data_IF_339898199243
#
_entry.id   IF_339898199243
#
_cell.length_a   1.000
_cell.length_b   1.000
_cell.length_c   1.000
_cell.angle_alpha   90.00
_cell.angle_beta   90.00
_cell.angle_gamma   90.00
#
_symmetry.space_group_name_H-M   'P 1'
#
loop_
_entity.id
_entity.type
_entity.pdbx_description
1 polymer ?
#
# COMPACT_ATOMS: atom_id res chain seq x y z
N UNK A 1 3.30 -13.26 29.35
CA UNK A 1 2.39 -11.90 28.41
C UNK A 1 3.27 -12.11 27.20
N UNK A 2 2.19 -12.80 26.33
CA UNK A 2 2.72 -13.50 25.08
C UNK A 2 2.87 -11.87 23.74
N UNK A 3 4.09 -11.76 23.59
CA UNK A 3 3.94 -10.25 22.53
C UNK A 3 3.02 -11.46 21.23
N UNK A 4 2.13 -10.82 20.73
CA UNK A 4 1.48 -10.72 20.01
C UNK A 4 2.30 -10.85 18.84
N UNK A 5 2.99 -11.38 17.59
CA UNK A 5 4.01 -11.31 16.59
C UNK A 5 2.95 -10.81 15.81
N UNK A 6 2.50 -9.43 15.82
CA UNK A 6 1.99 -9.27 14.72
C UNK A 6 3.10 -9.22 13.50
N UNK A 7 2.66 -9.96 12.35
CA UNK A 7 2.99 -10.60 11.31
C UNK A 7 2.66 -8.69 10.60
N UNK A 8 4.03 -7.95 10.59
CA UNK A 8 4.18 -6.90 10.05
C UNK A 8 4.70 -7.09 8.74
N UNK A 9 4.66 -6.63 7.53
CA UNK A 9 5.44 -5.98 6.57
C UNK A 9 6.83 -5.86 6.82
N UNK A 10 7.80 -6.22 5.96
CA UNK A 10 9.04 -5.63 5.58
C UNK A 10 9.57 -4.29 5.42
N UNK A 11 9.98 -3.14 5.58
CA UNK A 11 10.38 -2.00 5.29
C UNK A 11 11.44 -1.97 3.82
N UNK A 12 10.35 -1.72 2.58
CA UNK A 12 10.81 -1.70 1.34
C UNK A 12 10.19 -3.29 0.79
N UNK A 13 9.43 -3.69 1.21
CA UNK A 13 8.68 -5.28 0.98
C UNK A 13 7.67 -4.30 -0.28
N UNK A 14 7.06 -5.11 -0.94
CA UNK A 14 5.59 -5.11 -2.33
C UNK A 14 4.89 -5.37 -1.77
N UNK A 15 3.78 -5.81 -1.65
CA UNK A 15 2.28 -5.63 -1.40
C UNK A 15 1.43 -5.76 -2.08
N UNK A 16 0.14 -6.43 -1.95
CA UNK A 16 -1.00 -5.74 -2.16
C UNK A 16 -1.88 -5.51 -1.60
N UNK A 17 -2.14 -4.43 -1.95
CA UNK A 17 -3.50 -3.64 -0.96
C UNK A 17 -4.43 -3.33 -1.37
N UNK A 18 -5.58 -3.41 -0.75
CA UNK A 18 -6.91 -2.94 -0.95
C UNK A 18 -7.11 -1.93 -0.89
N UNK A 19 -7.77 -0.96 -1.79
CA UNK A 19 -8.30 0.50 -1.11
C UNK A 19 -9.10 0.54 -0.61
N UNK A 20 -9.76 0.61 1.03
CA UNK A 20 -10.78 0.44 1.58
C UNK A 20 -11.33 1.89 1.65
N UNK A 21 -10.58 3.42 1.86
CA UNK A 21 -11.12 4.59 1.70
C UNK A 21 -10.31 5.53 0.74
N UNK A 22 -11.34 6.43 -0.06
CA UNK A 22 -10.37 7.61 -0.91
C UNK A 22 -10.49 9.50 0.09
N UNK A 23 -9.27 9.83 0.36
CA UNK A 23 -9.57 11.19 0.49
C UNK A 23 -8.91 11.87 -0.27
N UNK A 24 -8.83 13.52 -0.35
CA UNK A 24 -8.71 14.26 -0.77
C UNK A 24 -6.70 14.79 -0.58
N UNK A 25 -6.60 14.19 0.12
CA UNK A 25 -5.16 13.90 0.80
C UNK A 25 -4.48 12.80 0.61
N UNK A 26 -5.23 11.79 0.20
CA UNK A 26 -4.52 10.23 0.28
C UNK A 26 -6.06 9.28 0.03
N UNK A 27 -5.20 7.88 0.45
CA UNK A 27 -6.20 6.76 0.27
C UNK A 27 -5.74 6.15 1.62
N UNK A 28 -7.29 5.26 2.46
CA UNK A 28 -6.32 4.52 3.30
C UNK A 28 -6.66 2.83 2.48
N UNK A 29 -6.03 2.12 2.95
CA UNK A 29 -5.69 0.66 2.42
C UNK A 29 -5.49 -0.07 3.30
N UNK A 30 -6.14 -1.45 2.90
CA UNK A 30 -5.93 -2.70 3.82
C UNK A 30 -5.05 -3.51 3.06
N UNK A 31 -3.79 -4.46 3.60
CA UNK A 31 -2.85 -5.24 3.31
C UNK A 31 -3.59 -6.87 3.69
N UNK A 32 -4.13 -7.29 2.26
CA UNK A 32 -5.14 -8.18 2.47
C UNK A 32 -4.11 -9.48 2.62
N UNK A 33 -2.64 -9.40 2.33
CA UNK A 33 -1.78 -10.53 2.91
C UNK A 33 -1.12 -10.50 3.84
N UNK A 34 -1.57 -9.89 5.04
CA UNK A 34 -1.19 -9.43 6.42
C UNK A 34 -2.27 -9.22 6.83
N UNK A 35 -3.58 -9.61 7.32
CA UNK A 35 -4.24 -9.80 8.23
C UNK A 35 -5.03 -8.24 7.77
N UNK A 36 -5.06 -7.58 6.87
CA UNK A 36 -6.05 -6.55 6.53
C UNK A 36 -5.71 -5.30 7.30
N UNK A 37 -4.21 -5.10 7.72
CA UNK A 37 -3.20 -4.34 8.77
C UNK A 37 -3.90 -2.92 7.99
N UNK A 38 -3.97 -2.02 8.07
CA UNK A 38 -4.39 -0.08 8.12
C UNK A 38 -2.85 0.11 7.43
N UNK A 39 -3.26 0.34 5.82
CA UNK A 39 -1.96 1.23 5.46
C UNK A 39 -2.77 2.11 5.14
N UNK A 40 -1.86 3.70 4.75
CA UNK A 40 -2.30 4.84 4.31
C UNK A 40 -0.87 5.52 3.45
N UNK A 41 -1.97 5.47 2.24
CA UNK A 41 -1.36 5.83 0.92
C UNK A 41 -1.22 7.37 0.74
N UNK A 42 -0.47 8.20 1.39
CA UNK A 42 -0.25 9.72 0.94
C UNK A 42 -0.12 10.24 -0.47
N UNK A 43 -1.58 10.97 -0.80
CA UNK A 43 -1.48 11.54 -2.11
C UNK A 43 0.18 12.19 -2.94
N UNK A 44 0.84 12.18 -2.28
CA UNK A 44 2.72 12.68 -2.68
C UNK A 44 2.80 11.41 -3.17
N UNK A 45 2.61 10.23 -2.48
CA UNK A 45 3.36 9.09 -3.14
C UNK A 45 2.61 8.25 -3.97
N UNK A 46 1.63 9.20 -4.31
CA UNK A 46 0.65 8.46 -5.41
C UNK A 46 1.02 8.54 -7.05
N UNK A 47 1.37 10.15 -7.28
CA UNK A 47 1.84 10.19 -8.35
C UNK A 47 2.87 11.55 -8.26
N UNK A 48 3.99 11.98 -9.22
CA UNK A 48 4.86 12.92 -9.31
C UNK A 48 4.04 14.05 -9.90
N UNK A 49 3.62 15.09 -8.97
CA UNK A 49 2.88 16.36 -9.79
C UNK A 49 1.31 16.50 -8.99
N UNK A 50 0.85 17.76 -9.21
CA UNK A 50 -0.19 18.18 -8.87
C UNK A 50 -1.77 16.91 -9.11
N UNK A 51 -1.66 16.26 -8.43
CA UNK A 51 -3.50 15.63 -8.79
C UNK A 51 -4.37 16.33 -8.57
N UNK A 52 -4.95 16.35 -9.32
CA UNK A 52 -6.53 16.93 -9.38
C UNK A 52 -8.14 16.31 -8.33
N UNK A 53 -7.12 14.92 -8.26
CA UNK A 53 -7.84 14.01 -8.06
C UNK A 53 -7.55 12.94 -7.51
N UNK A 54 -7.79 12.23 -6.12
CA UNK A 54 -6.95 11.59 -5.41
C UNK A 54 -7.92 9.79 -6.00
N UNK A 55 -9.40 10.15 -6.38
CA UNK A 55 -9.69 9.23 -6.50
C UNK A 55 -9.97 8.64 -8.48
N UNK A 56 -9.49 9.29 -9.01
CA UNK A 56 -9.20 9.06 -10.51
C UNK A 56 -7.91 8.25 -10.43
N UNK A 57 -7.32 7.87 -9.76
CA UNK A 57 -5.90 7.49 -9.32
C UNK A 57 -6.10 5.70 -8.61
N UNK A 58 -6.87 6.12 -7.05
CA UNK A 58 -7.21 4.93 -6.43
C UNK A 58 -9.01 4.99 -6.34
N UNK A 59 -9.34 3.73 -6.53
CA UNK A 59 -11.19 3.47 -6.30
C UNK A 59 -11.50 2.95 -4.66
N UNK A 60 -11.96 3.35 -4.25
CA UNK A 60 -12.58 1.83 -3.15
C UNK A 60 -12.71 0.50 -3.87
N UNK A 61 -12.48 -0.25 -2.94
CA UNK A 61 -12.33 -1.77 -3.38
C UNK A 61 -11.04 -2.09 -4.49
N UNK A 62 -10.54 -1.33 -5.03
CA UNK A 62 -9.15 -1.65 -6.18
C UNK A 62 -8.21 -1.69 -5.47
N UNK A 63 -7.57 -3.12 -6.02
CA UNK A 63 -6.41 -3.69 -5.48
C UNK A 63 -5.32 -3.05 -6.10
N UNK A 64 -4.26 -2.69 -5.45
CA UNK A 64 -3.47 -1.85 -6.00
C UNK A 64 -1.50 -2.81 -5.46
N UNK A 65 -0.66 -2.74 -5.95
CA UNK A 65 0.49 -3.07 -5.66
C UNK A 65 1.36 -1.77 -5.07
N UNK A 66 1.60 -1.77 -3.68
CA UNK A 66 2.23 -0.84 -3.25
C UNK A 66 3.27 -1.45 -2.31
N UNK A 67 4.73 -0.19 -2.02
CA UNK A 67 5.60 -0.18 -1.49
C UNK A 67 5.50 0.08 0.20
N UNK A 68 5.86 -0.56 0.94
CA UNK A 68 6.14 -0.24 2.30
C UNK A 68 7.13 0.83 2.68
N UNK A 69 6.87 1.84 2.99
CA UNK A 69 7.76 2.93 2.74
C UNK A 69 8.56 2.68 4.23
N UNK A 70 7.28 2.45 5.55
CA UNK A 70 7.99 2.74 6.58
C UNK A 70 6.46 1.95 7.71
N UNK A 71 6.77 1.04 8.61
CA UNK A 71 5.97 0.55 9.34
C UNK A 71 5.80 1.03 10.69
N UNK A 72 4.80 0.97 10.97
CA UNK A 72 4.79 1.67 12.69
C UNK A 72 3.59 0.94 13.05
N UNK A 73 3.80 0.88 14.53
CA UNK A 73 2.83 0.02 15.60
C UNK A 73 1.51 -0.31 14.68
N UNK A 74 0.94 1.23 14.48
CA UNK A 74 -0.56 0.98 14.26
C UNK A 74 -1.05 1.13 12.55
N UNK A 75 0.08 2.13 12.07
CA UNK A 75 -0.48 2.23 10.18
C UNK A 75 1.27 2.26 9.54
N UNK A 76 0.42 1.86 8.56
CA UNK A 76 2.13 1.58 7.69
C UNK A 76 1.99 2.28 6.34
N UNK A 77 3.10 3.32 6.26
CA UNK A 77 2.90 4.22 5.06
C UNK A 77 3.54 3.56 4.12
N UNK A 78 2.96 3.41 2.88
CA UNK A 78 2.74 2.79 1.69
C UNK A 78 2.91 4.29 0.23
N UNK A 79 3.50 3.23 -0.65
CA UNK A 79 4.15 4.56 -2.11
C UNK A 79 3.37 3.78 -2.66
N UNK A 80 2.92 4.08 -4.12
CA UNK A 80 2.74 3.43 -5.51
C UNK A 80 3.78 4.18 -6.38
N UNK A 81 4.11 5.13 -6.37
CA UNK A 81 5.63 5.69 -6.44
C UNK A 81 7.20 5.30 -6.78
N UNK A 82 7.35 4.95 -5.23
CA UNK A 82 8.48 4.05 -4.91
C UNK A 82 8.40 2.45 -5.20
N UNK A 83 7.55 2.35 -6.07
CA UNK A 83 7.22 0.98 -6.41
C UNK A 83 8.86 1.02 -7.45
N UNK A 84 9.63 0.06 -7.78
CA UNK A 84 10.31 0.30 -9.40
C UNK A 84 9.46 -1.12 -9.96
N UNK A 85 10.20 -1.29 -10.98
CA UNK A 85 10.14 -1.64 -12.56
C UNK A 85 9.71 -3.44 -12.55
N UNK A 86 11.14 -3.72 -11.74
CA UNK A 86 11.59 -5.13 -11.25
C UNK A 86 10.75 -5.46 -9.72
N UNK A 87 10.05 -4.47 -8.76
CA UNK A 87 9.49 -5.23 -7.88
C UNK A 87 7.92 -5.35 -7.90
N UNK A 88 7.42 -4.13 -8.84
CA UNK A 88 6.67 -4.70 -9.56
C UNK A 88 6.47 -5.91 -10.68
N UNK A 89 7.33 -6.05 -11.06
CA UNK A 89 7.65 -7.50 -12.33
C UNK A 89 7.78 -8.78 -11.12
N UNK A 90 7.69 -9.00 -10.04
CA UNK A 90 8.59 -9.70 -8.87
C UNK A 90 7.21 -9.91 -8.39
N UNK A 91 6.11 -9.24 -8.15
CA UNK A 91 4.83 -9.30 -7.20
C UNK A 91 3.96 -9.63 -8.46
N UNK A 92 3.84 -9.37 -9.75
CA UNK A 92 3.02 -9.77 -10.79
C UNK A 92 3.11 -11.14 -10.92
N UNK A 93 4.25 -11.84 -10.69
CA UNK A 93 4.98 -13.16 -10.93
C UNK A 93 4.85 -13.97 -9.83
N UNK A 94 4.71 -13.74 -8.90
CA UNK A 94 4.40 -14.38 -7.35
C UNK A 94 2.71 -14.75 -7.23
N UNK A 95 1.77 -13.17 -8.03
CA UNK A 95 0.36 -13.68 -7.88
C UNK A 95 -0.10 -14.78 -8.99
N UNK A 96 1.00 -14.59 -10.09
CA UNK A 96 0.49 -15.72 -11.78
C UNK A 96 0.29 -16.62 -11.32
N UNK A 97 1.03 -17.35 -10.27
CA UNK A 97 1.82 -18.57 -10.15
C UNK A 97 0.71 -19.11 -9.35
#
# INVERSE_FOLDING_TARGET
>A
MSTEIQEMPEQGEIILATVTKVMDHGAYVTLDEYDDIQGFLHISEIAPGWIRSVSRFVKDGEKKVLLVKKVKADDIDLSLKQVSKDQKKQKLKEVKK
#
